data_IF_669093507492
#
_entry.id   IF_669093507492
#
_cell.length_a   1.000
_cell.length_b   1.000
_cell.length_c   1.000
_cell.angle_alpha   90.00
_cell.angle_beta   90.00
_cell.angle_gamma   90.00
#
_symmetry.space_group_name_H-M   'P 1'
#
loop_
_entity.id
_entity.type
_entity.pdbx_description
1 polymer ?
#
# COMPACT_ATOMS: atom_id res chain seq x y z
N UNK A 1 10.97 10.39 51.68
CA UNK A 1 12.07 9.74 52.02
C UNK A 1 11.00 8.10 51.34
N UNK A 2 10.02 8.26 50.03
CA UNK A 2 9.91 7.06 49.20
C UNK A 2 9.87 7.30 47.99
N UNK A 3 10.51 7.67 47.10
CA UNK A 3 10.89 8.16 45.39
C UNK A 3 9.77 6.81 44.84
N UNK A 4 8.88 6.96 44.46
CA UNK A 4 8.04 5.98 43.52
C UNK A 4 9.19 5.98 42.23
N UNK A 5 10.03 5.27 41.42
CA UNK A 5 10.89 5.37 40.32
C UNK A 5 9.79 5.13 39.44
N UNK A 6 9.71 6.08 38.45
CA UNK A 6 9.06 5.74 36.86
C UNK A 6 9.79 4.63 36.58
N UNK A 7 9.48 3.61 36.67
CA UNK A 7 10.28 2.18 35.96
C UNK A 7 10.20 2.89 34.15
N UNK A 8 10.95 3.13 33.37
CA UNK A 8 10.86 2.95 31.94
C UNK A 8 10.15 2.10 31.59
N UNK A 9 9.27 2.93 30.66
CA UNK A 9 8.19 2.69 29.64
C UNK A 9 8.60 1.40 28.74
N UNK A 10 8.59 0.15 28.56
CA UNK A 10 7.91 -0.70 28.16
C UNK A 10 7.22 -0.40 26.48
N UNK A 11 7.73 -0.28 25.63
CA UNK A 11 7.53 -0.15 24.37
C UNK A 11 6.59 -1.53 24.37
N UNK A 12 5.21 -1.33 24.66
CA UNK A 12 3.98 -2.04 23.92
C UNK A 12 4.29 -1.83 22.10
N UNK A 13 5.09 -2.88 22.14
CA UNK A 13 5.06 -3.20 20.96
C UNK A 13 3.89 -3.31 19.81
N UNK A 14 3.91 -2.45 19.40
CA UNK A 14 2.01 -2.25 18.42
C UNK A 14 2.77 -3.35 17.50
N UNK A 15 2.18 -4.52 17.78
CA UNK A 15 2.11 -5.91 16.82
C UNK A 15 0.90 -6.03 16.14
N UNK A 16 0.06 -4.99 16.59
CA UNK A 16 -1.58 -5.37 15.24
C UNK A 16 -2.18 -4.04 15.21
N UNK A 17 -3.01 -3.87 14.44
CA UNK A 17 -4.01 -2.75 13.88
C UNK A 17 -5.07 -2.68 14.83
N UNK A 18 -5.47 -1.96 15.34
CA UNK A 18 -7.16 -1.57 15.71
C UNK A 18 -8.21 -1.93 15.43
N UNK A 19 -9.06 -3.03 16.47
CA UNK A 19 -9.99 -3.25 15.40
C UNK A 19 -11.29 -2.95 15.96
N UNK A 20 -12.15 -2.17 15.55
CA UNK A 20 -13.16 -1.66 16.25
C UNK A 20 -12.87 -1.00 17.52
N UNK A 21 -12.36 -0.21 17.70
CA UNK A 21 -11.55 0.61 19.00
C UNK A 21 -12.31 1.81 18.91
N UNK A 22 -13.70 1.11 20.05
CA UNK A 22 -14.18 2.64 20.65
C UNK A 22 -13.08 3.46 21.62
N UNK A 23 -12.83 4.66 21.55
CA UNK A 23 -12.54 5.39 22.51
C UNK A 23 -13.15 6.23 23.07
N UNK A 24 -13.11 6.52 24.59
CA UNK A 24 -14.30 7.24 25.13
C UNK A 24 -13.06 8.04 26.83
N UNK A 25 -13.53 8.85 27.12
CA UNK A 25 -13.05 9.95 28.08
C UNK A 25 -12.45 8.82 28.90
N UNK A 26 -11.30 8.90 29.23
CA UNK A 26 -10.51 8.23 30.50
C UNK A 26 -11.66 8.36 31.97
N UNK A 27 -12.01 7.52 32.21
CA UNK A 27 -13.22 7.26 33.41
C UNK A 27 -14.36 7.38 33.01
N UNK A 28 -14.71 7.17 32.38
CA UNK A 28 -16.25 6.87 31.05
C UNK A 28 -16.40 5.73 31.42
N UNK A 29 -17.55 4.78 31.95
CA UNK A 29 -18.02 3.63 32.87
C UNK A 29 -19.82 3.28 31.79
N UNK A 30 -20.24 4.29 31.07
CA UNK A 30 -21.06 4.44 30.47
C UNK A 30 -21.38 3.45 29.39
N UNK A 31 -22.20 3.12 28.45
CA UNK A 31 -22.39 2.58 26.91
C UNK A 31 -22.05 3.63 26.39
N UNK A 32 -21.11 3.17 25.18
CA UNK A 32 -20.55 4.48 24.08
C UNK A 32 -21.83 5.69 23.47
N UNK A 33 -21.25 6.36 23.30
CA UNK A 33 -22.40 7.13 22.90
C UNK A 33 -21.91 8.09 21.60
N UNK A 34 -22.89 8.56 20.54
CA UNK A 34 -22.52 9.21 19.93
C UNK A 34 -21.26 10.38 19.59
N UNK A 35 -20.29 10.25 18.88
CA UNK A 35 -19.07 10.86 18.71
C UNK A 35 -18.01 10.28 20.22
N UNK A 36 -18.29 8.92 20.33
CA UNK A 36 -17.12 7.84 21.25
C UNK A 36 -17.15 7.37 20.30
N UNK A 37 -15.49 8.36 19.05
CA UNK A 37 -15.53 7.14 17.55
C UNK A 37 -14.74 6.15 17.87
N UNK A 38 -15.13 5.22 17.08
CA UNK A 38 -14.77 3.57 16.56
C UNK A 38 -12.92 3.56 15.57
N UNK A 39 -12.05 3.54 15.96
CA UNK A 39 -11.46 3.27 15.24
C UNK A 39 -11.61 1.87 14.64
N UNK A 40 -10.86 1.52 12.92
CA UNK A 40 -10.35 0.17 12.70
C UNK A 40 -9.20 0.06 11.66
N UNK A 41 -8.31 -0.69 11.75
CA UNK A 41 -7.69 -0.56 10.55
C UNK A 41 -7.66 -2.28 9.98
N UNK A 42 -8.14 -2.77 10.68
CA UNK A 42 -8.19 -4.64 10.48
C UNK A 42 -8.60 -4.90 9.36
N UNK A 43 -8.18 -4.33 8.23
CA UNK A 43 -8.29 -4.78 6.91
C UNK A 43 -7.49 -4.84 5.69
N UNK A 44 -7.35 -5.37 4.20
CA UNK A 44 -6.45 -4.62 3.52
C UNK A 44 -6.07 -4.00 3.36
N UNK A 45 -4.42 -3.40 3.72
CA UNK A 45 -3.68 -2.05 3.40
C UNK A 45 -4.27 -1.30 4.76
N UNK A 46 -4.77 -1.95 5.81
CA UNK A 46 -5.34 -1.23 6.44
C UNK A 46 -4.01 -0.84 7.83
N UNK A 47 -3.41 -0.08 8.02
CA UNK A 47 -2.57 0.65 9.05
C UNK A 47 -3.04 1.53 10.08
N UNK A 48 -2.90 1.05 11.34
CA UNK A 48 -3.21 1.92 12.30
C UNK A 48 -2.75 1.27 13.87
N UNK A 49 -2.07 1.63 14.59
CA UNK A 49 -1.30 0.63 16.22
C UNK A 49 -1.94 1.08 16.97
N UNK A 50 -2.36 1.94 17.38
CA UNK A 50 -3.00 2.16 18.94
C UNK A 50 -3.60 3.90 18.25
N UNK A 51 -4.53 4.10 19.26
CA UNK A 51 -5.56 5.31 19.68
C UNK A 51 -5.31 6.10 21.48
N UNK A 52 -4.69 6.88 21.53
CA UNK A 52 -4.48 7.68 22.39
C UNK A 52 -5.68 8.86 22.89
N UNK A 53 -6.65 8.91 23.22
CA UNK A 53 -7.18 10.02 24.01
C UNK A 53 -6.87 11.23 24.34
N UNK A 54 -6.56 12.27 24.08
CA UNK A 54 -6.05 13.61 24.24
C UNK A 54 -7.37 14.36 25.34
N UNK A 55 -7.81 14.73 24.40
CA UNK A 55 -9.40 15.60 24.70
C UNK A 55 -10.24 15.22 23.60
N UNK A 56 -11.68 15.84 24.12
CA UNK A 56 -13.21 15.73 23.68
C UNK A 56 -12.25 16.34 21.53
N UNK A 57 -11.43 16.63 21.32
CA UNK A 57 -10.96 17.04 20.21
C UNK A 57 -9.53 17.03 19.81
N UNK A 58 -8.88 15.92 20.60
CA UNK A 58 -8.25 15.59 20.26
C UNK A 58 -7.58 13.98 20.10
N UNK A 59 -6.84 13.42 19.65
CA UNK A 59 -6.56 12.04 19.66
C UNK A 59 -4.91 12.09 18.85
N UNK A 60 -4.38 11.18 19.58
CA UNK A 60 -3.02 10.75 19.36
C UNK A 60 -2.78 9.30 18.69
N UNK A 61 -2.50 9.29 17.13
CA UNK A 61 -2.70 8.30 16.54
C UNK A 61 -1.16 7.42 16.37
N UNK A 62 -0.85 6.24 16.99
CA UNK A 62 0.45 5.71 16.59
C UNK A 62 0.39 4.47 15.50
N UNK A 63 0.91 4.93 14.33
CA UNK A 63 0.77 3.69 13.44
C UNK A 63 2.01 2.52 13.61
N UNK A 64 1.53 1.04 13.25
CA UNK A 64 2.21 0.07 13.20
C UNK A 64 3.84 0.04 12.75
N UNK A 65 4.26 -0.09 13.08
CA UNK A 65 5.98 -0.11 12.11
C UNK A 65 5.73 -0.91 10.86
N UNK A 66 6.40 -1.21 10.03
CA UNK A 66 6.65 -1.84 9.09
C UNK A 66 7.00 -3.51 9.52
N UNK A 67 6.33 -4.70 9.35
CA UNK A 67 6.33 -5.59 9.62
C UNK A 67 7.37 -6.64 9.73
N UNK A 68 8.00 -6.89 10.44
CA UNK A 68 9.39 -7.15 11.05
C UNK A 68 10.79 -5.82 10.50
N UNK A 69 10.04 -4.90 10.41
CA UNK A 69 11.15 -3.92 10.39
C UNK A 69 10.59 -3.05 11.04
N UNK A 70 11.12 -2.24 12.75
CA UNK A 70 10.82 -0.98 13.35
C UNK A 70 11.23 0.48 12.69
N UNK A 71 12.14 0.62 11.77
CA UNK A 71 12.17 1.72 11.30
C UNK A 71 11.52 2.30 10.43
N UNK A 72 10.57 1.61 9.90
CA UNK A 72 9.59 2.48 8.83
C UNK A 72 8.26 1.83 9.64
N UNK A 73 7.94 3.96 9.67
CA UNK A 73 6.68 4.14 10.04
C UNK A 73 6.13 5.78 9.23
N UNK A 74 5.00 5.10 8.29
CA UNK A 74 4.84 6.22 6.95
C UNK A 74 3.66 5.72 6.81
N UNK A 75 3.05 4.60 6.62
CA UNK A 75 1.63 4.57 5.58
C UNK A 75 0.83 4.05 6.51
N UNK A 76 -0.60 4.86 6.62
CA UNK A 76 -1.31 4.67 7.83
C UNK A 76 -2.44 4.43 6.70
N UNK A 77 -3.44 3.97 7.34
CA UNK A 77 -5.38 3.52 6.22
C UNK A 77 -6.00 2.92 7.59
N UNK A 78 -7.19 3.63 8.05
CA UNK A 78 -8.13 3.45 8.63
C UNK A 78 -8.91 4.14 8.50
N UNK A 79 -10.12 3.39 9.34
CA UNK A 79 -11.45 3.99 9.67
C UNK A 79 -11.92 4.60 10.84
N UNK A 80 -12.88 5.39 10.61
CA UNK A 80 -13.42 6.36 11.85
C UNK A 80 -15.28 6.17 11.24
N UNK A 81 -15.91 5.47 12.70
CA UNK A 81 -17.40 5.73 13.12
C UNK A 81 -18.00 5.88 14.08
N UNK A 82 -19.42 5.56 14.37
CA UNK A 82 -19.80 6.44 15.63
C UNK A 82 -19.30 7.76 15.74
N UNK A 83 -19.20 8.70 14.72
CA UNK A 83 -19.31 10.04 14.92
C UNK A 83 -20.45 11.02 15.21
N UNK A 84 -20.07 12.01 15.62
CA UNK A 84 -21.54 12.81 15.92
C UNK A 84 -21.35 14.01 14.72
N UNK A 85 -22.68 14.52 14.24
CA UNK A 85 -22.68 15.70 13.22
C UNK A 85 -21.63 16.81 13.46
N UNK A 86 -21.27 17.82 13.16
CA UNK A 86 -20.38 19.01 13.22
C UNK A 86 -19.25 18.47 14.34
N UNK A 87 -18.73 17.19 14.89
CA UNK A 87 -17.88 17.26 15.27
C UNK A 87 -16.67 17.15 14.87
N UNK A 88 -15.71 18.12 15.39
CA UNK A 88 -14.56 18.22 15.38
C UNK A 88 -13.33 18.02 15.74
N UNK A 89 -12.58 17.12 15.04
CA UNK A 89 -11.19 16.26 15.41
C UNK A 89 -9.82 16.74 14.67
N UNK A 90 -8.83 16.93 15.74
CA UNK A 90 -7.45 16.80 15.15
C UNK A 90 -6.62 15.65 15.54
N UNK A 91 -6.59 14.99 14.50
CA UNK A 91 -5.82 13.48 14.64
C UNK A 91 -4.22 13.77 14.70
N UNK A 92 -3.65 13.38 15.27
CA UNK A 92 -1.94 13.77 15.38
C UNK A 92 -0.88 12.39 15.31
N UNK A 93 -0.47 11.85 13.80
CA UNK A 93 -0.08 11.05 13.88
C UNK A 93 1.49 11.29 14.33
N UNK A 94 1.78 10.41 15.63
CA UNK A 94 3.14 10.98 16.45
C UNK A 94 4.04 10.40 16.41
N UNK A 95 4.13 9.48 15.57
CA UNK A 95 5.40 8.31 15.52
C UNK A 95 5.79 7.91 14.00
N UNK A 96 5.78 9.49 13.12
CA UNK A 96 6.44 9.10 11.58
C UNK A 96 7.71 9.01 11.88
N UNK A 97 7.99 7.98 10.80
CA UNK A 97 9.84 7.89 11.17
C UNK A 97 10.50 8.69 9.68
N UNK A 98 9.82 9.44 9.13
CA UNK A 98 10.40 10.96 8.00
C UNK A 98 10.64 11.75 8.76
N UNK A 99 12.13 12.21 8.28
CA UNK A 99 12.31 13.63 8.77
C UNK A 99 12.20 14.55 7.77
N UNK A 100 12.40 14.19 6.55
CA UNK A 100 11.85 15.02 5.48
C UNK A 100 10.97 14.63 4.86
N UNK A 101 9.88 15.31 4.60
CA UNK A 101 8.55 14.61 3.90
C UNK A 101 7.99 15.50 3.06
N UNK A 102 6.78 15.59 2.34
CA UNK A 102 6.14 16.64 1.32
C UNK A 102 5.24 16.59 1.60
N UNK A 103 4.70 16.56 3.45
CA UNK A 103 3.86 17.24 3.84
C UNK A 103 4.56 18.67 4.41
N UNK A 104 5.48 19.25 4.45
CA UNK A 104 5.78 20.58 4.62
C UNK A 104 6.04 20.98 2.99
N UNK A 105 5.52 20.52 2.02
CA UNK A 105 5.54 20.97 0.76
C UNK A 105 4.03 20.75 0.18
N UNK A 106 2.90 20.24 0.89
CA UNK A 106 1.71 20.70 1.05
C UNK A 106 1.11 19.29 0.57
N UNK A 107 2.18 18.45 0.60
CA UNK A 107 1.19 17.26 0.92
C UNK A 107 -0.10 16.98 1.71
N UNK A 108 -1.18 16.41 1.03
CA UNK A 108 -2.26 16.14 2.18
C UNK A 108 -2.86 14.56 1.96
N UNK A 109 -3.08 14.06 3.13
CA UNK A 109 -3.56 12.94 3.43
C UNK A 109 -5.23 12.65 2.62
N UNK A 110 -5.22 11.66 2.00
CA UNK A 110 -6.86 11.11 1.98
C UNK A 110 -8.18 10.90 2.40
N UNK A 111 -9.23 11.82 2.42
CA UNK A 111 -10.28 10.82 3.05
C UNK A 111 -11.63 10.64 1.83
N UNK A 112 -12.57 8.92 2.14
CA UNK A 112 -13.66 9.15 1.86
C UNK A 112 -14.96 8.67 3.07
N UNK A 113 -15.74 8.69 2.45
CA UNK A 113 -17.09 7.94 3.15
C UNK A 113 -17.81 7.00 2.55
N UNK A 114 -18.91 6.20 3.35
CA UNK A 114 -19.53 6.05 3.29
C UNK A 114 -20.51 6.11 1.70
N UNK A 115 -21.53 7.01 2.17
CA UNK A 115 -21.89 7.84 1.15
C UNK A 115 -21.44 8.50 0.39
N UNK A 116 -19.85 9.13 0.56
CA UNK A 116 -18.94 9.86 -0.42
C UNK A 116 -17.72 8.92 -1.03
N UNK A 117 -17.90 7.76 -1.46
CA UNK A 117 -17.05 6.96 -2.07
C UNK A 117 -15.65 7.16 -2.97
N UNK A 118 -15.54 8.39 -3.56
CA UNK A 118 -14.80 8.82 -4.49
C UNK A 118 -13.45 9.44 -3.17
N UNK A 119 -12.55 9.30 -3.64
CA UNK A 119 -11.61 9.72 -1.99
C UNK A 119 -11.15 11.37 -2.69
N UNK A 120 -11.18 12.12 -2.12
CA UNK A 120 -10.60 13.29 -2.16
C UNK A 120 -9.35 13.52 -1.29
N UNK A 121 -8.51 14.87 -1.39
CA UNK A 121 -7.73 15.33 -0.81
C UNK A 121 -8.23 16.02 0.53
N UNK A 122 -7.18 16.12 1.66
CA UNK A 122 -7.65 16.84 2.67
C UNK A 122 -7.38 18.50 2.54
N UNK A 123 -7.78 19.77 2.44
CA UNK A 123 -7.21 20.56 2.54
C UNK A 123 -6.54 20.89 2.61
N UNK A 124 -4.86 21.18 2.00
CA UNK A 124 -3.58 21.34 3.19
C UNK A 124 -3.18 22.26 4.10
N UNK A 125 -4.65 23.42 4.25
CA UNK A 125 -4.84 24.35 4.80
C UNK A 125 -4.94 23.55 6.56
N UNK A 126 -5.79 22.57 6.37
CA UNK A 126 -5.67 21.64 7.52
C UNK A 126 -4.80 20.45 7.87
N UNK A 127 -3.42 20.68 7.59
CA UNK A 127 -2.70 19.39 7.57
C UNK A 127 -1.72 20.50 7.84
N UNK A 128 -0.55 19.43 8.90
CA UNK A 128 0.29 20.57 9.56
C UNK A 128 1.24 19.42 9.72
N UNK A 129 2.88 19.33 9.60
CA UNK A 129 4.12 18.82 9.71
C UNK A 129 5.37 19.23 10.57
N UNK A 130 5.55 19.23 11.49
CA UNK A 130 6.24 20.11 12.30
C UNK A 130 6.92 18.94 13.44
N UNK A 131 8.02 19.23 13.85
CA UNK A 131 8.96 18.67 14.96
C UNK A 131 8.10 18.97 16.94
N UNK A 132 7.47 18.33 17.37
CA UNK A 132 6.99 18.26 18.35
C UNK A 132 8.12 17.57 19.34
N UNK A 133 8.35 18.33 20.85
CA UNK A 133 9.26 18.23 21.76
C UNK A 133 8.22 17.18 22.51
N UNK A 134 7.06 17.34 22.84
CA UNK A 134 6.37 16.37 23.55
C UNK A 134 6.49 15.00 23.12
N UNK A 135 6.46 14.86 21.80
CA UNK A 135 6.96 13.09 21.16
C UNK A 135 8.10 12.89 21.40
N UNK A 136 9.01 13.22 22.15
CA UNK A 136 10.52 12.75 22.09
C UNK A 136 10.95 13.19 20.67
N UNK A 137 10.97 14.41 20.32
CA UNK A 137 11.02 15.39 19.36
C UNK A 137 11.16 14.96 18.06
N UNK A 138 10.19 13.76 17.73
CA UNK A 138 9.96 12.99 16.55
C UNK A 138 8.68 14.45 15.75
N UNK A 139 8.84 13.97 14.80
CA UNK A 139 8.01 14.71 13.53
C UNK A 139 6.44 14.15 13.70
N UNK A 140 5.53 14.97 13.50
CA UNK A 140 3.67 14.63 14.13
C UNK A 140 3.62 15.25 13.10
N UNK A 141 2.59 14.59 12.07
CA UNK A 141 1.61 14.88 10.79
C UNK A 141 0.11 15.03 11.98
N UNK A 142 -0.52 16.36 11.96
CA UNK A 142 -1.77 16.46 12.39
C UNK A 142 -2.88 17.43 11.33
N UNK A 143 -3.66 16.52 11.16
CA UNK A 143 -4.87 17.32 10.20
C UNK A 143 -6.14 17.39 11.31
N UNK A 144 -7.11 18.68 11.17
CA UNK A 144 -8.09 18.73 11.54
C UNK A 144 -9.16 18.41 10.49
N UNK A 145 -10.12 17.58 10.92
CA UNK A 145 -11.52 16.98 10.56
C UNK A 145 -12.84 17.82 10.87
N UNK A 146 -13.81 18.01 10.03
CA UNK A 146 -15.01 18.17 11.01
C UNK A 146 -16.25 16.56 10.49
N UNK A 147 -16.44 16.15 11.00
CA UNK A 147 -17.59 14.72 10.86
C UNK A 147 -18.64 16.10 11.01
N UNK A 148 -19.68 15.56 9.26
CA UNK A 148 -20.95 16.38 8.91
C UNK A 148 -22.08 15.16 8.52
N UNK A 149 -22.21 13.62 8.56
CA UNK A 149 -22.99 13.12 8.72
C UNK A 149 -22.17 11.60 9.62
N UNK A 150 -23.27 11.57 10.41
CA UNK A 150 -23.30 10.18 11.80
C UNK A 150 -23.10 8.95 11.48
N UNK A 151 -23.81 8.98 10.32
CA UNK A 151 -24.27 7.39 9.72
C UNK A 151 -23.13 7.02 8.83
N UNK A 152 -21.88 7.80 8.54
CA UNK A 152 -21.51 7.91 7.43
C UNK A 152 -19.95 6.90 8.54
N UNK A 153 -19.21 5.90 7.62
CA UNK A 153 -17.65 5.59 8.00
C UNK A 153 -16.82 6.06 7.09
N UNK A 154 -15.76 6.91 7.99
CA UNK A 154 -14.69 7.68 7.28
C UNK A 154 -13.82 6.80 6.68
N UNK A 155 -13.11 7.26 6.28
CA UNK A 155 -11.61 6.51 5.55
C UNK A 155 -10.89 7.39 5.49
N UNK A 156 -9.09 7.30 6.54
CA UNK A 156 -8.39 7.99 6.13
C UNK A 156 -7.52 7.64 5.55
N UNK A 157 -6.24 7.95 4.57
CA UNK A 157 -5.18 7.31 4.34
C UNK A 157 -3.73 8.25 3.96
N UNK A 158 -2.73 7.53 3.92
CA UNK A 158 -1.67 8.41 3.83
C UNK A 158 -1.53 8.74 2.03
N UNK A 159 -2.22 7.73 1.18
CA UNK A 159 -2.11 8.27 -0.21
C UNK A 159 -3.46 7.38 -0.69
N UNK A 160 -3.98 7.26 -2.33
CA UNK A 160 -5.04 6.90 -2.69
C UNK A 160 -4.89 5.48 -2.36
N UNK A 161 -5.50 4.48 -1.95
CA UNK A 161 -4.79 2.95 -1.40
C UNK A 161 -5.57 2.35 -3.16
N UNK A 162 -4.43 1.39 -3.31
CA UNK A 162 -4.53 0.30 -4.56
C UNK A 162 -4.16 -0.89 -3.77
N UNK A 163 -5.29 -1.51 -3.40
CA UNK A 163 -5.26 -2.85 -2.95
C UNK A 163 -4.53 -3.98 -3.46
N UNK A 164 -4.06 -5.39 -3.32
CA UNK A 164 -3.82 -6.33 -4.15
C UNK A 164 -5.23 -6.84 -4.29
N UNK A 165 -6.43 -7.34 -3.54
CA UNK A 165 -7.62 -7.62 -4.02
C UNK A 165 -8.02 -7.31 -5.25
N UNK A 166 -7.90 -5.04 -5.69
CA UNK A 166 -8.17 -4.42 -6.32
C UNK A 166 -7.43 -4.57 -7.42
N UNK A 167 -5.90 -5.24 -7.32
CA UNK A 167 -5.70 -5.49 -9.06
C UNK A 167 -5.66 -6.83 -9.39
N UNK A 168 -6.02 -8.03 -8.42
CA UNK A 168 -6.62 -9.09 -8.98
C UNK A 168 -7.79 -8.92 -9.88
N UNK A 169 -8.77 -8.55 -9.46
CA UNK A 169 -9.90 -8.06 -9.60
C UNK A 169 -9.77 -7.33 -11.01
N UNK A 170 -8.79 -6.58 -11.43
CA UNK A 170 -8.95 -5.77 -12.45
C UNK A 170 -8.17 -6.58 -13.74
N UNK A 171 -7.11 -7.29 -13.01
CA UNK A 171 -6.42 -8.21 -14.14
C UNK A 171 -7.51 -9.45 -14.60
N UNK A 172 -8.65 -9.76 -13.86
CA UNK A 172 -8.93 -10.97 -13.95
C UNK A 172 -10.44 -10.45 -14.76
N UNK A 173 -10.79 -8.79 -15.14
CA UNK A 173 -11.50 -8.21 -15.70
C UNK A 173 -11.02 -8.00 -17.18
N UNK A 174 -9.78 -7.90 -17.01
CA UNK A 174 -8.47 -7.99 -18.46
C UNK A 174 -8.51 -9.07 -18.85
N UNK A 175 -8.36 -10.28 -18.57
CA UNK A 175 -8.26 -11.68 -18.88
C UNK A 175 -9.72 -12.57 -19.25
N UNK A 176 -10.94 -11.74 -19.32
CA UNK A 176 -12.04 -12.17 -19.45
C UNK A 176 -11.94 -11.62 -21.08
N UNK A 177 -11.45 -10.58 -21.47
CA UNK A 177 -11.86 -9.87 -22.99
C UNK A 177 -10.94 -11.12 -23.74
N UNK A 178 -10.22 -12.16 -23.49
CA UNK A 178 -9.58 -12.82 -24.51
C UNK A 178 -8.83 -12.03 -25.15
N UNK A 179 -7.92 -10.97 -25.24
CA UNK A 179 -8.08 -10.52 -25.97
C UNK A 179 -6.10 -11.02 -26.65
N UNK A 180 -6.09 -11.18 -27.69
CA UNK A 180 -5.09 -12.09 -28.39
C UNK A 180 -3.97 -12.00 -28.24
N UNK A 181 -3.34 -10.38 -27.94
CA UNK A 181 -2.45 -9.79 -27.20
C UNK A 181 -1.82 -9.74 -26.03
N UNK A 182 -2.71 -10.12 -25.42
CA UNK A 182 -2.77 -10.27 -23.63
C UNK A 182 -2.29 -11.90 -22.87
N UNK A 183 -1.62 -11.90 -22.14
CA UNK A 183 -1.14 -13.41 -21.84
C UNK A 183 -1.06 -12.94 -20.24
N UNK A 184 -1.86 -13.60 -19.09
CA UNK A 184 -1.92 -13.31 -18.08
C UNK A 184 -1.23 -14.67 -17.14
N UNK A 185 -0.02 -14.53 -16.89
CA UNK A 185 0.87 -15.79 -16.04
C UNK A 185 1.00 -15.55 -14.68
N UNK A 186 1.21 -16.50 -13.80
CA UNK A 186 1.91 -16.67 -12.44
C UNK A 186 3.18 -17.01 -12.73
N UNK A 187 4.35 -15.29 -12.40
CA UNK A 187 5.49 -15.72 -12.26
C UNK A 187 5.87 -16.48 -11.05
N UNK A 188 5.50 -16.30 -9.97
CA UNK A 188 5.66 -16.89 -8.63
C UNK A 188 4.57 -17.12 -7.89
N UNK A 189 5.07 -17.04 -6.45
CA UNK A 189 4.38 -16.92 -4.94
C UNK A 189 5.17 -15.92 -4.22
N UNK A 190 4.50 -14.86 -3.28
CA UNK A 190 5.01 -14.55 -2.52
C UNK A 190 5.15 -15.47 -0.90
N UNK A 191 5.87 -14.68 -0.24
CA UNK A 191 6.33 -15.79 0.85
C UNK A 191 4.55 -16.02 1.55
N UNK A 192 3.79 -15.29 1.64
CA UNK A 192 2.32 -15.89 2.19
C UNK A 192 1.72 -16.06 0.79
N UNK A 193 1.99 -17.14 -0.02
CA UNK A 193 1.47 -17.83 -1.38
C UNK A 193 0.68 -16.51 -2.24
N UNK A 194 0.66 -15.39 -2.18
CA UNK A 194 -0.10 -14.29 -3.11
C UNK A 194 0.86 -14.64 -4.55
N UNK A 195 -0.43 -14.92 -5.64
CA UNK A 195 0.17 -14.98 -6.51
C UNK A 195 0.85 -13.44 -7.35
N UNK A 196 2.22 -13.97 -7.69
CA UNK A 196 3.03 -13.06 -8.47
C UNK A 196 2.73 -13.01 -9.75
N UNK A 197 1.67 -11.71 -10.12
CA UNK A 197 1.06 -11.92 -11.68
C UNK A 197 2.79 -11.19 -12.85
N UNK A 198 2.65 -11.38 -14.05
CA UNK A 198 3.71 -11.31 -15.41
C UNK A 198 2.24 -11.05 -15.94
N UNK A 199 2.24 -10.02 -16.52
CA UNK A 199 1.45 -9.84 -17.99
C UNK A 199 2.52 -9.86 -19.45
N UNK A 200 2.22 -10.46 -20.00
CA UNK A 200 2.91 -10.54 -21.84
C UNK A 200 1.92 -9.86 -22.70
N UNK A 201 2.54 -8.15 -23.04
CA UNK A 201 1.78 -7.39 -24.03
C UNK A 201 2.65 -7.25 -24.95
N UNK A 202 1.79 -8.06 -26.14
CA UNK A 202 2.42 -8.11 -28.03
C UNK A 202 1.99 -8.80 -28.69
N UNK A 203 1.54 -8.41 -30.04
CA UNK A 203 0.83 -9.15 -31.06
C UNK A 203 1.83 -10.57 -31.31
N UNK A 204 0.98 -11.21 -31.62
CA UNK A 204 1.92 -12.70 -32.18
C UNK A 204 2.22 -12.64 -33.41
N UNK A 205 1.24 -11.98 -34.68
CA UNK A 205 1.19 -11.88 -35.83
C UNK A 205 0.93 -10.55 -36.28
N UNK A 206 2.39 -10.31 -37.00
CA UNK A 206 1.94 -9.85 -38.62
C UNK A 206 3.71 -9.16 -38.73
N UNK A 207 4.42 -9.43 -40.07
CA UNK A 207 6.01 -9.36 -40.32
C UNK A 207 6.99 -9.36 -39.82
N UNK A 208 7.52 -9.09 -38.20
CA UNK A 208 8.45 -9.27 -37.82
C UNK A 208 8.63 -10.57 -36.70
N UNK A 209 9.77 -11.02 -37.32
CA UNK A 209 9.58 -12.64 -36.23
C UNK A 209 9.95 -11.92 -34.79
N UNK A 210 9.67 -12.95 -34.18
CA UNK A 210 9.53 -12.26 -32.01
C UNK A 210 11.10 -11.85 -31.66
N UNK A 211 11.91 -12.18 -32.48
CA UNK A 211 13.54 -11.95 -32.76
C UNK A 211 13.71 -10.80 -32.78
N UNK A 212 12.98 -9.89 -33.41
CA UNK A 212 13.43 -8.17 -33.95
C UNK A 212 12.78 -7.15 -32.94
N UNK A 213 11.74 -8.06 -32.33
CA UNK A 213 10.79 -7.20 -31.25
C UNK A 213 11.80 -6.91 -30.21
N UNK A 214 11.55 -5.44 -29.53
CA UNK A 214 12.45 -4.84 -28.29
C UNK A 214 11.49 -5.50 -27.43
N UNK A 215 12.02 -5.89 -26.14
CA UNK A 215 11.77 -6.38 -25.13
C UNK A 215 12.04 -5.18 -23.94
N UNK A 216 10.81 -4.97 -23.38
CA UNK A 216 10.17 -3.74 -22.43
C UNK A 216 10.24 -4.88 -21.19
N UNK A 217 10.67 -4.25 -19.89
CA UNK A 217 10.55 -4.89 -18.75
C UNK A 217 9.60 -3.76 -17.82
N UNK A 218 8.46 -4.41 -17.24
CA UNK A 218 8.51 -2.61 -16.13
C UNK A 218 8.08 -3.93 -15.13
N UNK A 219 8.48 -3.08 -14.01
CA UNK A 219 7.83 -3.72 -12.76
C UNK A 219 6.84 -2.54 -11.59
N UNK A 220 6.06 -2.68 -11.23
CA UNK A 220 5.63 -1.66 -10.16
C UNK A 220 5.53 -1.92 -8.62
N UNK A 221 5.41 -1.48 -7.56
CA UNK A 221 5.42 -1.13 -5.81
C UNK A 221 6.23 -2.53 -5.69
N UNK A 222 7.29 -2.11 -5.83
CA UNK A 222 8.97 -2.76 -5.22
C UNK A 222 8.13 -2.21 -3.80
N UNK A 223 7.96 -1.09 -3.01
CA UNK A 223 7.71 -0.41 -1.71
C UNK A 223 5.92 -0.41 -1.38
N UNK A 224 5.71 -1.33 -0.95
CA UNK A 224 4.11 -1.13 -0.53
C UNK A 224 3.50 0.21 -0.56
N UNK A 225 3.96 1.24 0.53
CA UNK A 225 2.97 2.36 0.36
C UNK A 225 3.05 3.04 -0.83
N UNK A 226 3.87 2.99 -2.01
CA UNK A 226 4.11 3.81 -2.87
C UNK A 226 2.67 3.34 -3.78
N UNK A 227 1.40 3.61 -3.24
CA UNK A 227 0.49 3.25 -4.30
C UNK A 227 0.36 4.18 -5.64
N UNK A 228 0.81 5.11 -5.85
CA UNK A 228 0.58 5.89 -7.38
C UNK A 228 1.29 5.28 -8.20
N UNK A 229 2.42 4.36 -8.02
CA UNK A 229 3.16 3.83 -8.42
C UNK A 229 1.63 2.11 -9.31
N UNK A 230 0.85 1.88 -8.64
CA UNK A 230 0.03 1.27 -9.09
C UNK A 230 -0.98 1.28 -10.06
N UNK A 231 -1.38 2.71 -9.79
CA UNK A 231 -2.34 3.64 -10.82
C UNK A 231 -1.57 3.59 -11.88
N UNK A 232 -0.02 4.37 -12.46
CA UNK A 232 0.19 4.57 -13.59
C UNK A 232 0.74 3.20 -13.83
N UNK A 233 1.09 2.16 -13.28
CA UNK A 233 1.10 0.71 -13.94
C UNK A 233 -0.25 0.68 -14.76
N UNK A 234 -1.36 0.60 -14.03
CA UNK A 234 -2.74 0.30 -14.55
C UNK A 234 -2.60 1.02 -16.28
N UNK A 235 -2.43 2.56 -16.05
CA UNK A 235 -2.98 3.09 -16.70
C UNK A 235 -2.02 2.74 -17.98
N UNK A 236 -0.86 2.74 -17.80
CA UNK A 236 0.42 1.71 -18.69
C UNK A 236 -0.67 0.75 -19.67
N UNK A 237 -1.29 -0.72 -18.87
CA UNK A 237 -1.40 -1.49 -19.37
C UNK A 237 -2.91 -1.06 -19.65
N UNK A 238 -3.88 -0.48 -19.19
CA UNK A 238 -4.83 0.19 -20.39
C UNK A 238 -4.45 1.05 -21.51
N UNK A 239 -3.75 1.77 -21.52
CA UNK A 239 -3.18 1.91 -22.83
C UNK A 239 -2.73 0.76 -23.93
N UNK A 240 -1.75 0.24 -23.50
CA UNK A 240 -1.05 -0.75 -24.02
C UNK A 240 -2.37 -2.10 -24.77
N UNK A 241 -3.35 -1.88 -24.10
CA UNK A 241 -4.25 -3.03 -24.34
C UNK A 241 -5.63 -2.19 -25.36
N UNK A 242 -5.36 -1.16 -25.38
CA UNK A 242 -6.46 -0.26 -26.29
C UNK A 242 -6.69 -0.67 -27.78
N UNK A 243 -7.28 0.11 -28.61
CA UNK A 243 -7.13 0.21 -29.95
C UNK A 243 -6.71 1.59 -30.36
N UNK A 244 -5.62 2.13 -29.21
CA UNK A 244 -4.99 3.36 -30.09
C UNK A 244 -4.31 2.93 -31.10
N UNK A 245 -3.96 3.35 -31.85
CA UNK A 245 -3.21 3.21 -32.89
C UNK A 245 -1.36 3.08 -32.77
N UNK A 246 -1.10 4.41 -31.85
CA UNK A 246 0.72 3.74 -31.39
C UNK A 246 0.61 2.84 -30.27
N UNK A 247 -0.43 2.16 -29.60
CA UNK A 247 -0.65 1.05 -28.73
C UNK A 247 -0.91 -0.44 -29.70
N UNK A 248 -1.18 0.06 -30.90
CA UNK A 248 -1.09 -1.33 -31.93
C UNK A 248 0.34 -1.40 -32.38
N UNK A 249 0.91 0.10 -33.33
CA UNK A 249 2.44 -0.10 -33.47
C UNK A 249 3.27 -0.34 -32.49
N UNK A 250 3.70 -0.48 -31.13
CA UNK A 250 3.66 -0.44 -30.02
C UNK A 250 4.18 -2.22 -30.27
N UNK A 251 2.71 -3.00 -29.89
CA UNK A 251 2.33 -4.33 -29.84
C UNK A 251 3.01 -5.07 -31.05
N UNK A 252 3.64 -4.07 -32.45
CA UNK A 252 3.85 -4.71 -33.58
C UNK A 252 5.55 -4.79 -33.18
N UNK A 253 5.55 -3.83 -32.14
CA UNK A 253 7.14 -3.91 -32.78
C UNK A 253 8.27 -4.03 -31.03
N UNK A 254 7.19 -4.30 -30.35
CA UNK A 254 7.61 -4.59 -28.68
C UNK A 254 6.62 -5.06 -27.74
N UNK A 255 7.87 -6.05 -26.99
CA UNK A 255 7.29 -7.44 -26.29
C UNK A 255 7.06 -6.18 -24.82
N UNK A 256 6.14 -6.32 -24.32
CA UNK A 256 6.26 -5.25 -22.67
C UNK A 256 6.16 -7.17 -22.03
N UNK A 257 6.72 -7.03 -20.87
CA UNK A 257 6.29 -7.93 -19.71
C UNK A 257 6.40 -7.28 -18.54
N UNK A 258 5.49 -7.31 -18.01
CA UNK A 258 4.72 -6.00 -16.54
C UNK A 258 4.59 -7.13 -15.48
N UNK A 259 5.33 -6.40 -14.50
CA UNK A 259 4.67 -7.53 -13.22
C UNK A 259 4.35 -6.30 -12.32
N UNK A 260 3.08 -5.93 -12.52
CA UNK A 260 2.02 -4.97 -11.96
C UNK A 260 2.13 -4.49 -10.13
N UNK A 261 2.55 -5.88 -9.24
CA UNK A 261 3.23 -5.33 -8.05
C UNK A 261 3.94 -6.32 -7.61
N UNK A 262 4.85 -6.29 -7.58
CA UNK A 262 6.56 -7.11 -6.91
C UNK A 262 6.21 -7.10 -5.52
N UNK A 263 5.45 -6.48 -4.69
CA UNK A 263 5.66 -7.04 -3.06
C UNK A 263 4.05 -7.17 -2.74
N UNK A 264 3.21 -7.83 -3.12
CA UNK A 264 2.17 -8.01 -2.95
C UNK A 264 1.84 -8.44 -1.46
N UNK A 265 2.30 -8.83 -0.75
CA UNK A 265 2.63 -8.92 1.05
C UNK A 265 2.65 -7.88 1.79
N UNK A 266 3.61 -7.00 1.26
CA UNK A 266 3.43 -5.95 2.13
C UNK A 266 2.64 -4.77 1.51
N UNK A 267 1.72 -5.29 0.85
CA UNK A 267 0.45 -4.17 0.41
C UNK A 267 -0.11 -4.73 1.25
N UNK A 268 -0.46 -5.64 1.10
CA UNK A 268 -1.97 -6.82 1.94
C UNK A 268 -1.70 -5.93 3.25
N UNK A 269 -0.67 -6.36 3.85
CA UNK A 269 -0.36 -6.19 5.61
C UNK A 269 -0.69 -4.34 5.64
N UNK A 270 -0.46 -3.46 4.79
CA UNK A 270 -0.75 -2.28 5.21
C UNK A 270 1.42 -1.76 5.40
N UNK A 271 2.19 -2.43 4.94
CA UNK A 271 3.73 -1.93 5.18
C UNK A 271 3.58 -0.65 4.14
N UNK A 272 4.81 0.47 4.09
CA UNK A 272 4.73 1.22 3.70
C UNK A 272 6.01 1.00 2.75
N UNK A 273 7.61 0.28 3.46
CA UNK A 273 9.01 0.16 2.64
C UNK A 273 9.43 -1.52 2.66
N UNK A 274 8.78 -2.33 3.48
CA UNK A 274 9.49 -3.89 3.56
C UNK A 274 8.59 -4.60 3.14
N UNK A 275 9.53 -6.05 2.86
CA UNK A 275 8.29 -6.78 2.72
C UNK A 275 7.84 -7.82 3.86
N UNK A 276 6.96 -8.55 3.96
CA UNK A 276 6.75 -9.38 4.87
C UNK A 276 7.55 -9.66 5.81
N UNK A 277 8.85 -9.50 5.80
CA UNK A 277 10.03 -10.37 5.72
C UNK A 277 10.87 -9.27 6.57
N UNK A 278 10.59 -7.71 6.59
CA UNK A 278 11.50 -6.60 7.07
C UNK A 278 11.92 -5.91 6.26
N UNK A 279 12.84 -6.96 4.83
CA UNK A 279 13.36 -6.63 4.10
C UNK A 279 12.79 -5.27 2.62
N UNK A 280 14.12 -4.24 2.41
CA UNK A 280 14.01 -3.13 1.56
C UNK A 280 13.85 -3.92 0.38
N UNK A 281 13.34 -4.43 -0.61
CA UNK A 281 13.36 -5.99 -1.88
C UNK A 281 14.13 -4.46 -2.47
N UNK A 282 13.87 -3.61 -2.81
CA UNK A 282 14.96 -2.69 -3.71
C UNK A 282 16.51 -2.94 -3.12
N UNK A 283 16.93 -3.56 -2.16
CA UNK A 283 18.19 -3.25 -1.57
C UNK A 283 18.69 -4.89 -1.97
N UNK A 284 17.91 -5.64 -2.30
CA UNK A 284 18.29 -7.25 -2.26
C UNK A 284 18.23 -7.39 -4.40
N UNK A 285 18.39 -6.96 -4.98
CA UNK A 285 18.84 -6.99 -6.82
C UNK A 285 20.06 -8.22 -6.80
N UNK A 286 21.27 -8.01 -6.34
CA UNK A 286 22.29 -8.69 -6.42
C UNK A 286 22.52 -9.79 -5.60
N UNK A 287 21.70 -10.21 -4.77
CA UNK A 287 21.64 -11.67 -4.67
C UNK A 287 20.26 -11.97 -3.76
N UNK A 288 18.89 -12.26 -4.54
CA UNK A 288 17.74 -12.29 -4.29
C UNK A 288 17.76 -14.03 -3.38
N UNK A 289 17.49 -14.09 -2.00
CA UNK A 289 17.37 -15.32 -1.81
C UNK A 289 16.07 -15.67 -2.50
N UNK A 290 15.28 -17.18 -2.84
CA UNK A 290 14.45 -17.77 -3.14
C UNK A 290 13.54 -17.58 -1.72
N UNK A 291 13.69 -17.85 -0.88
CA UNK A 291 13.23 -18.02 0.46
C UNK A 291 12.72 -17.26 1.13
N UNK A 292 13.28 -15.46 0.95
CA UNK A 292 13.34 -14.61 1.98
C UNK A 292 12.38 -13.22 1.17
N UNK A 293 13.10 -13.14 -0.18
CA UNK A 293 12.56 -12.73 -1.20
C UNK A 293 11.89 -13.48 -2.97
N UNK A 294 11.28 -13.93 -2.59
CA UNK A 294 10.37 -15.29 -3.42
C UNK A 294 10.03 -14.26 -4.65
N UNK A 295 9.38 -13.13 -4.68
CA UNK A 295 8.91 -12.35 -5.88
C UNK A 295 10.10 -11.25 -6.55
N UNK A 296 11.25 -11.15 -5.92
CA UNK A 296 12.14 -10.34 -6.19
C UNK A 296 13.29 -11.35 -7.08
N UNK A 297 12.97 -12.77 -6.65
CA UNK A 297 14.02 -13.47 -7.06
C UNK A 297 13.27 -14.23 -8.49
N UNK A 298 11.89 -14.32 -8.37
CA UNK A 298 11.53 -14.97 -9.78
C UNK A 298 11.86 -14.28 -10.88
N UNK A 299 11.35 -12.52 -10.86
CA UNK A 299 11.35 -11.47 -11.35
C UNK A 299 12.82 -11.36 -12.10
N UNK A 300 14.20 -11.42 -10.89
CA UNK A 300 15.56 -11.36 -11.62
C UNK A 300 15.88 -12.86 -12.35
N UNK A 301 15.28 -14.07 -12.03
CA UNK A 301 15.59 -15.35 -12.81
C UNK A 301 14.90 -14.98 -13.94
N UNK A 302 13.72 -14.30 -14.34
CA UNK A 302 13.00 -14.20 -15.28
C UNK A 302 14.41 -12.90 -16.55
N UNK A 303 14.53 -11.85 -15.73
CA UNK A 303 15.05 -10.96 -16.39
C UNK A 303 16.24 -11.57 -17.13
N UNK A 304 16.87 -12.61 -16.15
CA UNK A 304 18.60 -13.06 -17.03
C UNK A 304 17.96 -13.59 -18.04
N UNK A 305 17.13 -15.06 -17.40
CA UNK A 305 16.95 -15.87 -18.77
C UNK A 305 16.37 -14.70 -19.94
N UNK A 306 15.60 -13.94 -19.94
CA UNK A 306 15.28 -12.91 -21.33
C UNK A 306 16.55 -12.12 -21.57
N UNK A 307 17.41 -11.82 -21.10
CA UNK A 307 18.51 -11.19 -21.60
C UNK A 307 19.41 -12.33 -22.53
N UNK A 308 19.90 -13.50 -21.79
CA UNK A 308 20.00 -14.73 -22.52
C UNK A 308 19.77 -15.59 -23.60
N UNK A 309 18.44 -15.67 -23.76
CA UNK A 309 17.37 -15.83 -24.65
C UNK A 309 16.01 -15.24 -24.67
N UNK A 310 16.20 -14.10 -25.28
CA UNK A 310 14.98 -13.38 -25.52
C UNK A 310 13.43 -14.10 -25.99
N UNK A 311 13.42 -14.89 -26.56
CA UNK A 311 12.65 -15.34 -27.23
C UNK A 311 11.97 -16.63 -27.01
N UNK A 312 12.63 -17.53 -25.81
CA UNK A 312 12.42 -18.50 -24.62
C UNK A 312 11.30 -17.59 -23.29
N UNK A 313 9.94 -17.46 -24.16
CA UNK A 313 8.56 -17.40 -23.72
C UNK A 313 8.62 -18.84 -22.16
N UNK A 314 8.78 -18.71 -21.44
CA UNK A 314 8.40 -19.27 -20.34
C UNK A 314 7.10 -20.26 -21.17
N UNK A 315 7.23 -21.72 -21.19
CA UNK A 315 6.28 -23.30 -21.22
C UNK A 315 6.30 -23.20 -19.88
N UNK A 316 4.85 -23.56 -19.39
CA UNK A 316 4.69 -23.45 -18.03
C UNK A 316 5.37 -24.35 -17.50
N UNK A 317 6.36 -24.25 -16.75
CA UNK A 317 6.66 -25.28 -15.47
C UNK A 317 5.92 -25.20 -14.42
N UNK A 318 5.07 -25.53 -14.51
CA UNK A 318 4.06 -26.35 -13.62
C UNK A 318 4.56 -27.74 -13.04
N UNK A 319 5.81 -27.86 -12.54
CA UNK A 319 6.00 -29.04 -11.90
C UNK A 319 6.49 -28.97 -10.55
N UNK A 320 5.47 -29.01 -9.87
CA UNK A 320 5.65 -29.17 -8.29
C UNK A 320 6.25 -30.81 -8.49
N UNK A 321 7.47 -31.19 -8.43
CA UNK A 321 7.69 -32.57 -7.85
C UNK A 321 7.68 -32.31 -6.24
N UNK A 322 6.76 -33.38 -6.06
CA UNK A 322 6.02 -33.57 -4.56
C UNK A 322 7.13 -34.09 -4.00
#
# INVERSE_FOLDING_TARGET
>A
LIERSRTDGAEDALVGNVNKLTVSPPGYSGAPRKGHLVFDACFESGNLGRVDYINDFEFDLFIRPDTCNPRFRVWFNFTVENVRETQRVIFNIVNFSKTKSLYRDGMSPVVKSTSRPKWQRLPPKNVYYYRCPDHRRNYVMSFAFCFDREDDVYQFAYCYPYTYSRLQHYLASLERKHLPYLRREQLGLSVQQRRLDLLTITNSGQSLRLHEKKLVFLTARVHPGESPASFICQGVIDFLVSQHPVAQILRDHVIFKIVPMLNPDGVYLGNYRCSLMGFDLNRHWQDPSPWAHPTLHAVKQLIVQMNHDPVSMPASTACVKK
#
